data_IF_770642459238
#
_entry.id   IF_770642459238
#
_cell.length_a   1.000
_cell.length_b   1.000
_cell.length_c   1.000
_cell.angle_alpha   90.00
_cell.angle_beta   90.00
_cell.angle_gamma   90.00
#
_symmetry.space_group_name_H-M   'P 1'
#
loop_
_entity.id
_entity.type
_entity.pdbx_description
1 polymer ?
#
# COMPACT_ATOMS: atom_id res chain seq x y z
N UNK A 1 -1.16 14.49 -28.69
CA UNK A 1 -1.13 13.23 -28.48
C UNK A 1 -1.96 12.70 -27.42
N UNK A 2 -3.10 11.94 -27.54
CA UNK A 2 -3.75 11.68 -26.70
C UNK A 2 -3.01 10.65 -25.88
N UNK A 3 -2.73 11.29 -24.59
CA UNK A 3 -1.80 10.34 -23.19
C UNK A 3 -2.70 9.60 -22.43
N UNK A 4 -3.75 9.42 -22.76
CA UNK A 4 -5.11 8.29 -22.25
C UNK A 4 -5.51 7.18 -22.56
N UNK A 5 -4.72 6.45 -24.17
CA UNK A 5 -4.96 5.29 -24.85
C UNK A 5 -3.80 4.34 -23.63
N UNK A 6 -4.42 3.73 -23.41
CA UNK A 6 -4.18 2.28 -22.70
C UNK A 6 -3.89 2.74 -21.67
N UNK A 7 -4.05 3.91 -20.24
CA UNK A 7 -4.49 3.81 -19.26
C UNK A 7 -5.25 2.80 -18.71
N UNK A 8 -5.42 1.96 -17.13
CA UNK A 8 -6.55 1.42 -16.57
C UNK A 8 -7.27 2.95 -15.95
N UNK A 9 -8.42 2.76 -16.42
CA UNK A 9 -9.86 3.15 -15.84
C UNK A 9 -9.76 2.19 -13.95
N UNK A 10 -9.73 3.26 -13.02
CA UNK A 10 -10.16 2.92 -11.79
C UNK A 10 -11.31 3.93 -11.39
N UNK A 11 -12.15 2.87 -10.07
CA UNK A 11 -12.93 3.61 -9.43
C UNK A 11 -12.24 4.36 -7.98
N UNK A 12 -12.67 5.16 -7.56
CA UNK A 12 -12.11 5.51 -5.92
C UNK A 12 -12.27 4.57 -5.13
N UNK A 13 -12.65 3.79 -4.95
CA UNK A 13 -12.57 2.01 -4.34
C UNK A 13 -11.90 1.20 -4.84
N UNK A 14 -11.22 0.59 -5.01
CA UNK A 14 -10.73 -0.72 -5.91
C UNK A 14 -10.32 -2.03 -5.04
N UNK A 15 -10.53 -3.14 -5.35
CA UNK A 15 -9.25 -4.45 -5.05
C UNK A 15 -8.19 -4.24 -5.21
N UNK A 16 -7.35 -4.84 -4.63
CA UNK A 16 -5.77 -5.36 -5.38
C UNK A 16 -5.31 -6.06 -4.37
N UNK A 17 -4.12 -6.90 -5.18
CA UNK A 17 -3.34 -7.73 -4.72
C UNK A 17 -1.75 -7.16 -4.35
N UNK A 18 -1.03 -7.77 -3.26
CA UNK A 18 0.23 -8.06 -2.78
C UNK A 18 0.83 -8.46 -2.90
N UNK A 19 1.28 -9.38 -4.05
CA UNK A 19 1.85 -10.59 -3.67
C UNK A 19 3.09 -10.94 -3.12
N UNK A 20 4.17 -10.12 -3.06
CA UNK A 20 5.49 -9.89 -2.65
C UNK A 20 4.89 -9.74 -1.13
N UNK A 21 3.96 -9.44 -0.23
CA UNK A 21 3.65 -9.68 0.94
C UNK A 21 2.36 -10.89 1.18
N UNK A 22 2.29 -11.79 -0.27
CA UNK A 22 1.06 -12.66 0.52
C UNK A 22 -0.40 -12.10 0.41
N UNK A 23 -0.88 -10.58 0.53
CA UNK A 23 -1.92 -9.92 0.73
C UNK A 23 -2.40 -9.90 -0.97
N UNK A 24 -4.10 -10.50 -0.76
CA UNK A 24 -5.06 -10.88 -2.15
C UNK A 24 -6.21 -10.01 -1.67
N UNK A 25 -6.86 -9.18 -2.70
CA UNK A 25 -8.14 -8.79 -2.34
C UNK A 25 -8.39 -7.90 -1.57
N UNK A 26 -7.26 -7.24 -1.03
CA UNK A 26 -7.37 -5.70 -0.25
C UNK A 26 -7.84 -4.81 -0.90
N UNK A 27 -9.11 -4.18 -0.14
CA UNK A 27 -9.81 -2.84 -0.65
C UNK A 27 -9.02 -1.79 -0.34
N UNK A 28 -8.64 -1.12 -1.34
CA UNK A 28 -7.91 0.10 -1.49
C UNK A 28 -8.50 1.12 -1.61
N UNK A 29 -8.22 2.33 -0.83
CA UNK A 29 -8.59 3.42 -1.77
C UNK A 29 -7.93 4.12 -2.85
N UNK A 30 -8.49 4.73 -3.75
CA UNK A 30 -7.74 5.52 -4.97
C UNK A 30 -7.34 7.24 -4.42
N UNK A 31 -6.29 7.91 -3.94
CA UNK A 31 -6.42 8.88 -3.66
C UNK A 31 -5.05 9.70 -4.49
N UNK A 32 -5.48 10.76 -5.32
CA UNK A 32 -5.54 11.61 -5.93
C UNK A 32 -4.56 13.09 -5.27
N UNK A 33 -5.13 12.98 -4.03
CA UNK A 33 -4.42 13.61 -3.05
C UNK A 33 -3.10 13.39 -2.36
N UNK A 34 -2.84 11.84 -2.43
CA UNK A 34 -1.77 11.47 -1.54
C UNK A 34 -0.33 11.20 -2.72
N UNK A 35 0.66 11.74 -2.51
CA UNK A 35 1.86 11.73 -2.99
C UNK A 35 2.20 10.61 -3.49
N UNK A 36 2.53 9.67 -1.88
CA UNK A 36 2.68 8.30 -2.04
C UNK A 36 1.69 7.40 -1.17
N UNK A 37 1.82 5.89 -1.56
CA UNK A 37 0.79 5.11 -0.80
C UNK A 37 1.24 5.06 0.43
N UNK A 38 0.58 4.09 0.78
CA UNK A 38 0.61 3.69 2.38
C UNK A 38 -0.29 2.44 2.65
N UNK A 39 0.17 1.45 3.32
CA UNK A 39 -0.09 0.41 4.33
C UNK A 39 -0.20 0.69 5.40
N UNK A 40 -1.33 0.43 6.27
CA UNK A 40 -1.65 0.02 7.57
C UNK A 40 -1.09 -1.45 8.32
N UNK A 41 -0.27 -1.16 9.04
CA UNK A 41 0.67 -2.28 9.60
C UNK A 41 0.84 -2.67 11.10
N UNK A 42 1.25 -3.59 12.09
CA UNK A 42 1.34 -3.78 12.92
C UNK A 42 2.62 -3.95 13.47
N UNK A 43 2.92 -3.77 14.65
CA UNK A 43 4.08 -4.62 15.33
C UNK A 43 5.49 -4.63 14.25
N UNK A 44 6.14 -2.98 13.96
CA UNK A 44 6.97 -2.99 12.96
C UNK A 44 8.23 -3.19 14.50
N UNK A 45 9.21 -3.93 13.61
CA UNK A 45 10.21 -4.35 14.38
C UNK A 45 11.68 -4.03 13.47
N UNK A 46 12.60 -3.32 13.72
CA UNK A 46 13.69 -3.14 12.60
C UNK A 46 14.34 -4.69 13.24
N UNK A 47 15.24 -4.40 12.08
CA UNK A 47 16.76 -5.81 12.40
C UNK A 47 17.54 -5.82 11.06
N UNK A 48 18.46 -6.09 11.65
CA UNK A 48 19.82 -6.11 10.61
C UNK A 48 19.99 -7.75 10.07
N UNK A 49 20.38 -8.13 8.79
CA UNK A 49 20.37 -9.21 8.20
C UNK A 49 21.24 -8.78 7.02
N UNK A 50 23.08 -9.54 6.92
CA UNK A 50 23.20 -9.33 6.14
C UNK A 50 24.02 -7.76 6.00
N UNK A 51 24.04 -6.97 6.68
CA UNK A 51 24.74 -5.34 6.44
C UNK A 51 23.48 -4.74 6.13
N UNK A 52 22.29 -5.01 5.69
CA UNK A 52 20.94 -4.59 5.47
C UNK A 52 19.98 -4.16 6.78
N UNK A 53 19.36 -3.17 6.73
CA UNK A 53 17.98 -3.26 7.46
C UNK A 53 17.21 -3.61 6.76
N UNK A 54 16.85 -4.52 7.77
CA UNK A 54 15.24 -5.47 7.76
C UNK A 54 14.28 -5.03 8.56
N UNK A 55 12.85 -4.72 8.36
CA UNK A 55 11.55 -4.92 9.66
C UNK A 55 10.72 -5.69 8.81
N UNK A 56 10.57 -6.42 10.26
CA UNK A 56 9.34 -7.46 9.87
C UNK A 56 7.98 -5.94 11.18
N UNK A 57 6.79 -6.89 10.55
CA UNK A 57 6.14 -5.93 10.29
C UNK A 57 4.46 -7.24 10.20
N UNK A 58 3.13 -6.86 11.41
CA UNK A 58 2.03 -7.82 10.82
C UNK A 58 1.46 -6.97 9.82
N UNK A 59 0.43 -8.37 9.58
CA UNK A 59 -0.95 -7.48 8.30
C UNK A 59 -1.60 -8.24 8.96
N UNK A 60 -3.03 -7.87 8.78
CA UNK A 60 -4.18 -8.59 8.69
C UNK A 60 -4.70 -8.72 7.06
N UNK A 61 -4.33 -9.78 7.10
CA UNK A 61 -4.30 -9.90 5.08
C UNK A 61 -6.14 -10.12 4.97
N UNK A 62 -7.21 -10.43 5.67
CA UNK A 62 -8.62 -10.85 5.85
C UNK A 62 -8.80 -9.58 6.34
N UNK A 63 -9.62 -8.73 5.83
CA UNK A 63 -10.32 -7.30 6.29
C UNK A 63 -11.64 -8.31 7.22
N UNK A 64 -12.07 -8.87 7.18
CA UNK A 64 -13.42 -9.62 7.66
C UNK A 64 -12.98 -10.76 8.91
N UNK A 65 -11.79 -11.27 8.77
CA UNK A 65 -10.81 -11.97 9.83
C UNK A 65 -9.90 -11.21 10.48
N UNK A 66 -10.23 -10.54 11.37
CA UNK A 66 -8.93 -9.72 11.87
C UNK A 66 -8.72 -10.56 13.04
N UNK A 67 -8.36 -11.71 13.15
CA UNK A 67 -7.39 -12.85 13.76
C UNK A 67 -6.71 -13.74 13.29
N UNK A 68 -6.87 -13.54 11.88
CA UNK A 68 -5.92 -13.73 11.03
C UNK A 68 -4.62 -12.72 10.74
N UNK A 69 -3.43 -13.51 11.28
CA UNK A 69 -2.32 -12.15 11.33
C UNK A 69 -1.08 -12.72 10.43
N UNK A 70 -0.61 -12.33 9.37
CA UNK A 70 0.41 -12.62 8.65
C UNK A 70 1.83 -11.49 9.40
N UNK A 71 2.85 -12.57 9.78
CA UNK A 71 4.06 -11.57 9.49
C UNK A 71 5.10 -12.06 8.73
N UNK A 72 5.28 -10.54 7.82
CA UNK A 72 6.37 -10.49 6.45
C UNK A 72 7.28 -9.37 7.07
N UNK A 73 8.53 -9.78 6.17
CA UNK A 73 9.72 -8.91 6.18
C UNK A 73 10.10 -8.87 5.37
N UNK A 74 10.45 -7.46 4.88
CA UNK A 74 11.31 -6.76 3.58
C UNK A 74 12.35 -5.84 4.19
N UNK A 75 13.18 -5.83 3.19
CA UNK A 75 14.32 -4.93 2.93
C UNK A 75 13.71 -3.39 3.30
N UNK A 76 14.43 -2.34 4.12
CA UNK A 76 14.04 -1.02 4.38
C UNK A 76 14.86 -0.28 2.97
N UNK A 77 13.83 0.04 2.33
CA UNK A 77 14.31 1.43 1.08
C UNK A 77 14.66 2.84 1.09
N UNK A 78 13.91 3.22 2.21
CA UNK A 78 14.24 4.25 3.02
C UNK A 78 12.75 4.44 4.24
N UNK A 79 13.74 5.61 5.63
CA UNK A 79 13.53 6.07 6.36
C UNK A 79 12.82 7.29 6.85
N UNK A 80 12.10 7.52 7.04
CA UNK A 80 11.72 8.88 7.25
C UNK A 80 11.06 9.17 8.95
N UNK A 81 11.73 10.10 9.14
CA UNK A 81 11.62 10.46 10.70
C UNK A 81 10.37 11.45 10.90
N UNK A 82 9.12 10.79 11.38
CA UNK A 82 8.37 11.49 11.76
C UNK A 82 7.92 12.17 12.65
N UNK A 83 7.80 13.43 12.99
CA UNK A 83 7.58 13.69 14.37
C UNK A 83 6.15 13.05 14.69
N UNK A 84 5.63 12.57 15.84
CA UNK A 84 4.06 12.02 16.07
C UNK A 84 3.66 13.10 17.21
N UNK A 85 2.33 13.42 17.21
CA UNK A 85 1.85 14.11 18.33
C UNK A 85 2.17 13.68 19.94
N UNK A 86 2.53 12.57 19.96
CA UNK A 86 2.72 12.02 21.50
C UNK A 86 4.66 12.67 21.84
N UNK A 87 5.46 13.51 20.90
CA UNK A 87 6.49 13.46 20.90
C UNK A 87 7.48 12.53 20.88
N UNK A 88 7.23 11.27 20.41
CA UNK A 88 7.81 10.49 20.02
C UNK A 88 8.39 10.43 18.89
N UNK A 89 9.73 9.93 18.06
CA UNK A 89 9.83 9.87 16.75
C UNK A 89 9.41 8.43 16.13
N UNK A 90 8.62 8.70 15.36
CA UNK A 90 7.97 7.06 14.30
C UNK A 90 8.70 7.62 13.64
N UNK A 91 9.42 5.95 12.97
CA UNK A 91 10.10 5.78 12.01
C UNK A 91 8.89 5.10 10.52
N UNK A 92 8.63 6.15 9.47
CA UNK A 92 7.85 5.61 8.40
C UNK A 92 8.99 4.85 7.36
N UNK A 93 8.62 3.63 7.34
CA UNK A 93 9.79 2.59 6.61
C UNK A 93 8.70 2.43 4.87
N UNK A 94 9.74 2.74 4.38
CA UNK A 94 9.25 2.57 3.19
C UNK A 94 9.70 1.09 2.08
N UNK A 95 8.81 0.14 1.79
CA UNK A 95 9.45 -1.31 1.30
C UNK A 95 8.92 -0.21 -0.31
N UNK A 96 9.38 -1.33 -1.14
CA UNK A 96 8.95 -2.21 -2.35
C UNK A 96 8.58 -3.14 -2.70
N UNK A 97 7.45 -3.49 -3.38
CA UNK A 97 6.02 -4.26 -3.32
C UNK A 97 5.73 -4.16 -4.59
N UNK A 98 5.01 -5.38 -5.27
CA UNK A 98 4.39 -5.72 -6.68
C UNK A 98 2.71 -5.67 -6.30
N UNK A 99 2.32 -4.60 -7.20
CA UNK A 99 0.76 -4.13 -7.27
C UNK A 99 0.15 -5.04 -8.34
N UNK A 100 -0.55 -5.29 -8.11
CA UNK A 100 -1.72 -6.34 -9.03
C UNK A 100 -3.24 -5.46 -8.48
N UNK A 101 -3.59 -5.14 -9.85
CA UNK A 101 -5.08 -4.68 -10.09
C UNK A 101 -5.65 -5.40 -11.23
N UNK A 102 -6.61 -6.29 -11.20
CA UNK A 102 -7.01 -7.28 -12.43
C UNK A 102 -5.84 -8.08 -12.98
N UNK A 103 -5.59 -7.88 -14.39
CA UNK A 103 -4.11 -8.48 -14.94
C UNK A 103 -3.26 -7.48 -14.79
N UNK A 104 -3.05 -6.22 -14.58
CA UNK A 104 -2.50 -5.52 -14.54
C UNK A 104 -1.20 -5.57 -13.32
N UNK A 105 -0.17 -5.33 -13.76
CA UNK A 105 1.04 -5.58 -12.31
C UNK A 105 2.47 -4.69 -12.95
N UNK A 106 2.50 -4.02 -11.70
CA UNK A 106 4.27 -2.98 -11.35
C UNK A 106 4.34 -2.99 -10.32
N UNK A 107 5.57 -2.40 -9.99
CA UNK A 107 6.08 -2.29 -8.81
C UNK A 107 5.36 -1.00 -8.42
N UNK A 108 5.76 -0.59 -6.74
CA UNK A 108 5.47 0.15 -6.09
C UNK A 108 6.47 0.84 -5.02
N UNK A 109 6.47 1.87 -4.67
CA UNK A 109 6.98 2.06 -2.76
C UNK A 109 5.88 1.93 -2.24
N UNK A 110 5.54 1.51 -0.98
CA UNK A 110 4.80 1.87 0.03
C UNK A 110 5.14 2.81 1.45
N UNK A 111 4.69 3.40 2.40
CA UNK A 111 4.92 4.06 3.56
C UNK A 111 4.38 2.57 4.33
N UNK A 112 4.99 2.29 5.41
CA UNK A 112 4.04 0.96 6.17
C UNK A 112 3.77 2.64 7.25
N UNK A 113 2.57 2.44 7.73
CA UNK A 113 2.19 3.38 8.85
C UNK A 113 1.26 2.58 10.39
N UNK A 114 1.51 2.56 11.20
CA UNK A 114 0.80 2.31 12.24
C UNK A 114 -0.55 3.24 12.14
N UNK A 115 -1.40 2.95 11.92
CA UNK A 115 -2.60 3.65 12.02
C UNK A 115 -3.70 3.43 12.13
N UNK A 116 -3.93 2.50 13.96
CA UNK A 116 -5.12 2.19 14.63
C UNK A 116 -6.93 2.68 14.12
N UNK A 117 -6.83 4.53 13.95
CA UNK A 117 -8.30 4.87 13.49
C UNK A 117 -8.71 4.74 12.35
N UNK A 118 -7.62 4.34 11.05
CA UNK A 118 -7.73 4.65 9.07
C UNK A 118 -9.49 3.14 8.92
N UNK A 119 -9.99 3.63 8.39
CA UNK A 119 -10.87 2.93 7.29
C UNK A 119 -10.66 2.16 5.95
N UNK A 120 -9.66 2.29 5.61
CA UNK A 120 -8.90 1.59 4.75
C UNK A 120 -7.64 1.03 5.19
N UNK A 121 -7.27 -0.27 4.94
CA UNK A 121 -5.84 -0.27 5.13
C UNK A 121 -5.08 0.28 3.91
N UNK A 122 -5.01 0.64 3.18
CA UNK A 122 -4.29 0.98 1.91
C UNK A 122 -5.00 2.07 1.24
N UNK A 123 -3.61 2.65 0.77
CA UNK A 123 -3.96 4.37 -0.11
C UNK A 123 -2.98 3.74 -1.30
N UNK A 124 -3.50 3.91 -2.13
CA UNK A 124 -2.69 4.10 -3.53
C UNK A 124 -2.54 5.62 -4.10
N UNK A 125 -1.16 6.44 -3.91
CA UNK A 125 -0.94 7.76 -4.21
C UNK A 125 -0.61 8.04 -5.56
N UNK A 126 -0.01 8.97 -6.03
CA UNK A 126 -0.04 10.00 -7.45
C UNK A 126 1.52 8.89 -8.01
N UNK A 127 2.76 8.87 -7.07
CA UNK A 127 3.34 8.13 -7.64
C UNK A 127 3.34 6.95 -8.10
N UNK A 128 2.19 5.89 -7.50
CA UNK A 128 2.25 4.32 -7.87
C UNK A 128 1.32 4.55 -8.97
N UNK A 129 0.61 5.49 -9.26
CA UNK A 129 -0.46 5.85 -10.66
C UNK A 129 0.12 6.54 -11.45
N UNK A 130 1.15 6.76 -11.61
CA UNK A 130 1.61 8.08 -12.67
C UNK A 130 2.01 6.77 -13.82
N UNK A 131 1.48 7.81 -14.63
CA UNK A 131 1.59 6.74 -16.24
C UNK A 131 0.83 5.93 -16.63
N UNK A 132 -0.19 5.40 -15.28
CA UNK A 132 -1.06 3.75 -15.40
C UNK A 132 -1.98 3.94 -15.31
N UNK A 133 -2.73 5.10 -14.30
CA UNK A 133 -4.32 5.07 -14.52
C UNK A 133 -4.31 6.27 -14.44
N UNK A 134 -5.78 6.03 -14.61
CA UNK A 134 -7.27 7.20 -14.42
C UNK A 134 -8.07 7.19 -13.63
N UNK A 135 -8.29 8.02 -12.71
CA UNK A 135 -9.43 7.66 -11.61
C UNK A 135 -10.92 8.64 -11.88
N UNK A 136 -11.76 7.66 -11.91
CA UNK A 136 -13.10 7.78 -12.19
C UNK A 136 -13.75 7.99 -10.63
N UNK A 137 -13.42 8.93 -9.77
CA UNK A 137 -14.62 9.35 -8.65
C UNK A 137 -16.13 9.14 -8.51
N UNK A 138 -16.28 9.07 -9.46
CA UNK A 138 -17.69 8.39 -10.00
C UNK A 138 -18.14 6.88 -9.27
N UNK A 139 -17.47 6.06 -9.67
CA UNK A 139 -17.46 4.79 -9.56
C UNK A 139 -16.52 4.13 -8.30
N UNK A 140 -16.56 2.73 -8.26
CA UNK A 140 -15.64 1.79 -6.97
C UNK A 140 -15.79 0.38 -7.61
N UNK A 141 -14.73 -0.23 -7.42
CA UNK A 141 -14.30 -1.22 -7.78
C UNK A 141 -14.73 -2.02 -9.33
N UNK A 142 -14.62 -0.82 -10.15
CA UNK A 142 -14.47 -0.97 -11.65
C UNK A 142 -13.98 -2.04 -12.50
N UNK A 143 -12.38 -2.31 -11.18
CA UNK A 143 -11.60 -3.40 -12.19
C UNK A 143 -11.91 -5.04 -11.70
N UNK A 144 -12.50 -5.07 -10.42
CA UNK A 144 -12.36 -6.21 -9.61
C UNK A 144 -13.84 -7.08 -9.72
N UNK A 145 -14.64 -6.03 -9.87
CA UNK A 145 -16.43 -6.23 -10.80
C UNK A 145 -16.28 -7.07 -12.42
N UNK A 146 -15.18 -6.64 -12.78
CA UNK A 146 -15.46 -6.92 -14.52
C UNK A 146 -14.80 -8.21 -15.09
#
# INVERSE_FOLDING_TARGET
MDSSAGKLVVGALEKCDLPDLGISNLVMRVDTGAATSSLHVENVEEYEKGGKSWISFDIHPDVYNVAKITRHSSVVKARRKVRSSSETLEHRYVIATTLAIGEHKWPIRINLTDRTEMTYLMLLGRQAMANKILVDPSQEFLVSDS
#
